data_IF_062704498945
#
_entry.id   IF_062704498945
#
_cell.length_a   1.000
_cell.length_b   1.000
_cell.length_c   1.000
_cell.angle_alpha   90.00
_cell.angle_beta   90.00
_cell.angle_gamma   90.00
#
_symmetry.space_group_name_H-M   'P 1'
#
loop_
_entity.id
_entity.type
_entity.pdbx_description
1 polymer ?
#
# COMPACT_ATOMS: atom_id res chain seq x y z
N UNK A 1 -8.13 -8.77 22.35
CA UNK A 1 -8.07 -7.67 20.66
C UNK A 1 -7.46 -8.57 19.70
N UNK A 2 -8.41 -9.44 19.13
CA UNK A 2 -7.80 -10.15 17.62
C UNK A 2 -6.96 -8.76 16.66
N UNK A 3 -6.14 -9.61 15.80
CA UNK A 3 -5.78 -8.66 14.71
C UNK A 3 -5.93 -9.31 13.35
N UNK A 4 -5.59 -9.51 12.30
CA UNK A 4 -5.79 -10.05 11.26
C UNK A 4 -4.59 -9.49 10.11
N UNK A 5 -3.91 -10.13 9.89
CA UNK A 5 -2.80 -9.87 8.71
C UNK A 5 -2.67 -10.07 7.53
N UNK A 6 -3.99 -10.59 7.16
CA UNK A 6 -4.71 -11.14 5.91
C UNK A 6 -5.19 -9.91 5.14
N UNK A 7 -4.91 -10.08 3.81
CA UNK A 7 -5.87 -8.97 3.16
C UNK A 7 -5.53 -8.45 1.67
N UNK A 8 -4.16 -9.02 1.47
CA UNK A 8 -3.21 -8.44 0.12
C UNK A 8 -2.37 -9.74 0.42
N UNK A 9 -2.38 -9.88 -0.90
CA UNK A 9 -0.82 -11.36 -1.57
C UNK A 9 -0.57 -10.96 -2.92
N UNK A 10 1.22 -11.08 -2.94
CA UNK A 10 1.51 -10.85 -4.01
C UNK A 10 2.02 -12.09 -4.22
N UNK A 11 2.24 -12.81 -5.88
CA UNK A 11 2.99 -13.64 -5.68
C UNK A 11 3.86 -12.90 -7.09
N UNK A 12 5.12 -13.80 -7.39
CA UNK A 12 6.31 -12.95 -8.03
C UNK A 12 7.04 -14.59 -8.23
N UNK A 13 7.75 -14.33 -9.85
CA UNK A 13 8.63 -15.67 -10.31
C UNK A 13 9.81 -15.06 -9.75
N UNK A 14 10.19 -13.40 -9.65
CA UNK A 14 11.46 -12.91 -9.86
C UNK A 14 11.66 -12.92 -8.09
N UNK A 15 12.94 -12.32 -7.44
CA UNK A 15 13.07 -12.64 -6.21
C UNK A 15 13.07 -11.17 -5.55
N UNK A 16 11.95 -11.35 -4.43
CA UNK A 16 11.71 -9.99 -3.68
C UNK A 16 12.83 -10.25 -2.70
N UNK A 17 13.53 -8.80 -2.69
CA UNK A 17 14.41 -8.38 -1.50
C UNK A 17 14.34 -8.27 -0.26
N UNK A 18 13.07 -7.47 -0.33
CA UNK A 18 12.38 -7.09 0.75
C UNK A 18 10.73 -6.63 0.84
N UNK A 19 9.86 -7.04 1.45
CA UNK A 19 8.13 -7.22 1.71
C UNK A 19 7.66 -5.86 2.90
N UNK A 20 7.41 -5.05 2.59
CA UNK A 20 7.04 -4.21 3.68
C UNK A 20 5.19 -3.72 3.67
N UNK A 21 4.86 -4.22 4.50
CA UNK A 21 3.16 -3.56 5.00
C UNK A 21 3.65 -2.13 5.80
N UNK A 22 2.56 -1.32 5.05
CA UNK A 22 2.01 0.11 5.13
C UNK A 22 0.87 0.31 5.85
N UNK A 23 0.58 0.44 6.82
CA UNK A 23 -1.18 0.75 6.96
C UNK A 23 -1.52 2.41 6.17
N UNK A 24 -2.31 2.12 5.85
CA UNK A 24 -2.85 3.90 4.96
C UNK A 24 -3.30 4.56 5.98
N UNK A 25 -3.35 5.74 6.05
CA UNK A 25 -4.37 7.16 6.71
C UNK A 25 -6.06 6.61 6.31
N UNK A 26 -6.40 6.61 7.66
CA UNK A 26 -7.87 7.14 7.50
C UNK A 26 -8.28 6.40 8.38
N UNK A 27 -9.01 6.89 9.83
CA UNK A 27 -9.72 6.12 11.12
C UNK A 27 -11.18 6.15 10.53
N UNK A 28 -12.13 5.19 10.68
CA UNK A 28 -13.28 5.18 10.79
C UNK A 28 -13.51 5.53 12.21
N UNK A 29 -14.89 5.91 12.32
CA UNK A 29 -15.44 6.24 14.19
C UNK A 29 -15.69 4.82 14.52
N UNK A 30 -15.32 5.15 15.75
CA UNK A 30 -15.94 4.10 17.09
C UNK A 30 -17.52 4.11 16.80
N UNK A 31 -17.75 2.42 16.99
CA UNK A 31 -17.01 1.18 16.97
C UNK A 31 -17.03 0.90 15.44
N UNK A 32 -17.43 0.87 14.68
CA UNK A 32 -16.87 1.18 13.37
C UNK A 32 -15.74 0.49 12.46
N UNK A 33 -14.53 0.97 13.48
CA UNK A 33 -13.00 0.76 13.33
C UNK A 33 -12.93 -0.55 14.20
N UNK A 34 -13.73 -1.27 14.72
CA UNK A 34 -13.15 -2.29 15.36
C UNK A 34 -13.72 -3.17 14.56
N UNK A 35 -14.72 -3.50 13.52
CA UNK A 35 -15.14 -4.28 12.91
C UNK A 35 -14.52 -4.20 10.63
N UNK A 36 -13.45 -3.09 10.69
CA UNK A 36 -13.41 -2.69 9.74
C UNK A 36 -12.14 -2.76 9.51
N UNK A 37 -11.27 -3.46 8.45
CA UNK A 37 -9.91 -4.03 7.97
C UNK A 37 -8.95 -2.42 8.34
N UNK A 38 -8.17 -2.00 8.82
CA UNK A 38 -7.06 -1.41 8.17
C UNK A 38 -6.90 -1.70 6.75
N UNK A 39 -6.74 -0.72 6.15
CA UNK A 39 -6.36 -0.11 4.46
C UNK A 39 -4.86 -0.32 4.40
N UNK A 40 -4.48 -1.24 3.56
CA UNK A 40 -3.00 -0.75 3.62
C UNK A 40 -2.41 -1.10 1.97
N UNK A 41 -1.08 -0.92 1.98
CA UNK A 41 -0.70 -1.38 1.05
C UNK A 41 0.20 -2.18 1.35
N UNK A 42 1.31 -3.08 0.08
CA UNK A 42 2.29 -3.79 0.62
C UNK A 42 3.58 -3.58 -0.23
N UNK A 43 4.08 -2.71 -0.05
CA UNK A 43 5.47 -3.19 -1.32
C UNK A 43 6.13 -4.34 -1.17
N UNK A 44 6.89 -4.42 -2.63
CA UNK A 44 8.01 -5.38 -2.92
C UNK A 44 8.98 -5.12 -3.31
N UNK A 45 9.82 -5.19 -2.96
CA UNK A 45 11.27 -4.42 -3.67
C UNK A 45 12.11 -5.37 -4.64
N UNK A 46 12.27 -5.44 -5.59
CA UNK A 46 12.89 -5.74 -6.73
C UNK A 46 14.13 -5.25 -7.16
N UNK A 47 15.44 -5.98 -6.70
CA UNK A 47 16.65 -5.14 -7.77
C UNK A 47 16.52 -5.55 -8.86
N UNK A 48 17.13 -4.57 -9.50
CA UNK A 48 17.02 -4.92 -11.54
C UNK A 48 18.45 -4.24 -11.72
N UNK A 49 18.77 -4.84 -12.97
CA UNK A 49 20.55 -4.88 -13.41
C UNK A 49 20.99 -3.75 -13.70
N UNK A 50 20.55 -2.60 -13.66
CA UNK A 50 20.75 -1.36 -13.70
C UNK A 50 21.70 -0.19 -12.43
N UNK A 51 21.64 -1.70 -11.30
CA UNK A 51 21.61 -0.95 -9.68
C UNK A 51 20.43 0.02 -9.23
N UNK A 52 19.67 -0.35 -9.63
CA UNK A 52 18.37 0.49 -9.32
C UNK A 52 17.22 -0.98 -8.63
N UNK A 53 16.17 -0.31 -8.11
CA UNK A 53 14.72 -1.20 -7.65
C UNK A 53 13.73 -1.03 -8.32
N UNK A 54 12.86 -1.94 -8.76
CA UNK A 54 11.36 -2.06 -8.81
C UNK A 54 10.69 -2.28 -7.53
N UNK A 55 9.98 -0.88 -7.57
CA UNK A 55 8.94 -1.10 -6.72
C UNK A 55 7.60 -1.40 -7.07
N UNK A 56 7.32 -2.72 -6.41
CA UNK A 56 5.31 -3.24 -7.12
C UNK A 56 5.04 -2.98 -5.57
N UNK A 57 3.87 -2.16 -5.46
CA UNK A 57 2.72 -1.71 -4.51
C UNK A 57 2.04 -2.60 -5.10
N UNK A 58 1.22 -3.23 -4.09
CA UNK A 58 -0.23 -3.84 -3.76
C UNK A 58 -0.46 -3.02 -2.67
N UNK A 59 -1.88 -3.01 -3.56
CA UNK A 59 -3.05 -1.73 -3.06
C UNK A 59 -4.37 -2.19 -2.54
N UNK A 60 -4.75 -1.83 -1.90
CA UNK A 60 -6.19 -1.66 -0.90
C UNK A 60 -6.78 -0.56 -0.24
N UNK A 61 -7.63 0.00 -0.72
CA UNK A 61 -8.15 1.78 -0.39
C UNK A 61 -9.57 1.14 -0.13
N UNK A 62 -9.94 2.18 0.65
CA UNK A 62 -11.64 2.36 1.25
C UNK A 62 -12.39 2.06 0.19
N UNK A 63 -13.03 1.30 0.04
CA UNK A 63 -14.22 1.39 -1.17
C UNK A 63 -15.73 1.67 -0.45
N UNK A 64 -15.94 2.25 0.38
CA UNK A 64 -17.03 3.14 0.74
C UNK A 64 -16.87 4.30 1.52
N UNK A 65 -16.58 5.34 1.05
CA UNK A 65 -16.39 6.48 2.04
C UNK A 65 -17.80 7.69 1.44
N UNK A 66 -18.80 7.63 2.21
CA UNK A 66 -19.84 8.93 1.99
C UNK A 66 -19.31 10.25 1.94
N UNK A 67 -18.58 10.45 0.93
CA UNK A 67 -17.74 11.98 0.99
C UNK A 67 -16.68 11.90 0.73
N UNK A 68 -15.86 11.05 0.38
CA UNK A 68 -14.61 10.34 -0.45
C UNK A 68 -13.37 11.35 0.61
N UNK A 69 -13.71 11.77 1.47
CA UNK A 69 -12.30 12.03 2.54
C UNK A 69 -11.47 11.36 2.72
N UNK A 70 -11.66 10.36 2.88
CA UNK A 70 -10.90 9.31 3.42
C UNK A 70 -9.90 8.67 2.27
N UNK A 71 -10.74 8.19 1.23
CA UNK A 71 -9.87 7.81 -0.02
C UNK A 71 -9.26 8.73 -0.23
N UNK A 72 -9.67 9.73 -0.31
CA UNK A 72 -8.56 11.21 -0.86
C UNK A 72 -6.94 11.17 0.15
N UNK A 73 -7.41 11.48 1.09
CA UNK A 73 -5.70 10.76 2.62
C UNK A 73 -5.35 9.91 1.81
N UNK A 74 -5.82 8.39 1.59
CA UNK A 74 -5.17 7.05 0.80
C UNK A 74 -4.56 7.51 0.08
N UNK A 75 -5.05 8.05 -0.78
CA UNK A 75 -4.15 7.81 -2.20
C UNK A 75 -3.18 9.55 -2.47
N UNK A 76 -3.49 10.56 -1.47
CA UNK A 76 -2.58 11.40 -1.16
C UNK A 76 -1.17 10.55 -0.78
N UNK A 77 -1.57 9.96 0.62
CA UNK A 77 -0.33 9.19 0.81
C UNK A 77 0.32 8.05 -0.06
N UNK A 78 -0.18 7.39 -0.89
CA UNK A 78 0.06 7.03 -1.89
C UNK A 78 1.03 7.58 -3.02
N UNK A 79 0.70 8.15 -3.57
CA UNK A 79 0.60 9.52 -4.45
C UNK A 79 2.51 10.00 -3.67
N UNK A 80 2.85 9.94 -2.52
CA UNK A 80 3.75 11.20 -1.42
C UNK A 80 4.81 10.02 -1.95
N UNK A 81 4.12 8.74 -1.60
CA UNK A 81 5.29 7.57 -1.54
C UNK A 81 5.92 6.97 -2.91
N UNK A 82 4.89 7.35 -4.13
CA UNK A 82 5.30 7.33 -5.43
C UNK A 82 6.83 8.17 -5.68
N UNK A 83 6.24 9.79 -5.76
CA UNK A 83 6.81 10.71 -5.57
C UNK A 83 8.37 10.30 -5.34
N UNK A 84 8.42 10.12 -3.20
CA UNK A 84 9.35 10.04 -2.79
C UNK A 84 10.53 8.82 -3.42
N UNK A 85 9.79 7.47 -3.77
CA UNK A 85 10.73 6.46 -4.30
C UNK A 85 11.20 7.19 -5.70
N UNK A 86 10.09 7.31 -6.78
CA UNK A 86 10.71 7.84 -8.19
C UNK A 86 11.69 8.70 -7.84
N UNK A 87 11.85 9.76 -6.98
CA UNK A 87 12.58 10.54 -6.69
C UNK A 87 14.47 9.75 -6.29
N UNK A 88 14.36 8.83 -5.86
CA UNK A 88 15.71 8.13 -5.64
C UNK A 88 15.76 7.51 -6.79
N UNK A 89 15.36 7.60 -7.69
CA UNK A 89 15.57 7.08 -8.92
C UNK A 89 14.80 5.07 -9.26
N UNK A 90 14.10 5.01 -8.62
CA UNK A 90 13.43 3.79 -8.34
C UNK A 90 12.63 3.70 -9.22
N UNK A 91 11.83 2.42 -10.21
CA UNK A 91 11.02 2.63 -10.95
C UNK A 91 9.67 1.98 -9.69
N UNK A 92 8.60 2.78 -9.96
CA UNK A 92 7.56 2.09 -9.07
C UNK A 92 5.89 1.71 -9.76
N UNK A 93 5.45 1.06 -9.48
CA UNK A 93 4.33 0.19 -10.33
C UNK A 93 3.10 0.20 -8.62
N UNK A 94 2.27 0.51 -8.86
CA UNK A 94 1.21 0.52 -8.08
C UNK A 94 -0.33 0.45 -8.39
N UNK A 95 -0.86 -0.76 -8.07
CA UNK A 95 -1.75 -1.66 -8.25
C UNK A 95 -2.73 -2.30 -7.28
N UNK A 96 -4.19 -2.54 -7.43
CA UNK A 96 -4.77 -3.31 -6.53
C UNK A 96 -6.33 -2.38 -6.87
N UNK A 97 -6.81 -2.23 -5.53
CA UNK A 97 -8.46 -2.05 -5.22
C UNK A 97 -8.76 -1.08 -4.58
#
# INVERSE_FOLDING_TARGET
MGYVESGLATFSTYFIQQTTRFQLPGREPWPKQLFDLDRAMVEHIIPVENGKNLRIVNLHVSAYDAGGSIRKQQLQYVKQYMHTQYQKGDYVMVGGD
#
